data_IF_506509401279
#
_entry.id   IF_506509401279
#
_cell.length_a   1.000
_cell.length_b   1.000
_cell.length_c   1.000
_cell.angle_alpha   90.00
_cell.angle_beta   90.00
_cell.angle_gamma   90.00
#
_symmetry.space_group_name_H-M   'P 1'
#
loop_
_entity.id
_entity.type
_entity.pdbx_description
1 polymer ?
#
# COMPACT_ATOMS: atom_id res chain seq x y z
N UNK A 1 -6.15 -4.05 -33.84
CA UNK A 1 -5.54 -5.22 -32.92
C UNK A 1 -5.65 -5.03 -31.66
N UNK A 2 -7.06 -5.99 -31.07
CA UNK A 2 -6.69 -6.07 -29.46
C UNK A 2 -5.34 -6.59 -29.22
N UNK A 3 -4.86 -5.24 -27.90
CA UNK A 3 -3.56 -5.97 -27.78
C UNK A 3 -3.94 -7.26 -26.50
N UNK A 4 -3.41 -8.04 -26.23
CA UNK A 4 -3.39 -9.16 -25.69
C UNK A 4 -3.24 -8.59 -24.06
N UNK A 5 -3.39 -9.01 -22.98
CA UNK A 5 -3.55 -8.39 -21.66
C UNK A 5 -2.17 -8.84 -21.27
N UNK A 6 -1.56 -10.33 -21.01
CA UNK A 6 -0.16 -10.65 -21.03
C UNK A 6 0.42 -9.87 -21.72
N UNK A 7 0.68 -9.41 -22.53
CA UNK A 7 1.74 -8.01 -23.23
C UNK A 7 1.43 -6.71 -23.20
N UNK A 8 0.37 -6.73 -22.12
CA UNK A 8 0.01 -4.96 -22.55
C UNK A 8 1.12 -4.08 -21.37
N UNK A 9 0.73 -2.91 -21.95
CA UNK A 9 1.59 -2.08 -20.38
C UNK A 9 0.71 -2.11 -19.54
N UNK A 10 -0.34 -2.13 -19.63
CA UNK A 10 -1.16 -2.21 -18.52
C UNK A 10 -1.37 -3.56 -17.61
N UNK A 11 -0.79 -4.23 -17.86
CA UNK A 11 -0.57 -5.89 -16.86
C UNK A 11 0.38 -5.26 -15.98
N UNK A 12 1.89 -4.25 -16.88
CA UNK A 12 3.36 -3.68 -16.18
C UNK A 12 2.64 -2.47 -15.10
N UNK A 13 1.87 -2.14 -15.69
CA UNK A 13 1.62 -0.59 -14.62
C UNK A 13 0.79 -1.32 -13.48
N UNK A 14 -0.11 -2.74 -13.93
CA UNK A 14 -1.12 -3.22 -12.93
C UNK A 14 0.16 -3.82 -11.42
N UNK A 15 1.08 -4.35 -12.26
CA UNK A 15 2.15 -5.31 -11.73
C UNK A 15 3.02 -3.65 -10.64
N UNK A 16 3.40 -2.93 -11.12
CA UNK A 16 4.14 -1.93 -9.97
C UNK A 16 3.10 -1.39 -9.80
N UNK A 17 2.17 -1.08 -9.48
CA UNK A 17 0.96 -0.68 -8.55
C UNK A 17 0.75 -1.83 -7.28
N UNK A 18 0.63 -2.87 -7.53
CA UNK A 18 0.87 -4.18 -6.79
C UNK A 18 1.75 -3.86 -5.70
N UNK A 19 3.14 -3.82 -6.25
CA UNK A 19 4.32 -3.96 -5.81
C UNK A 19 4.26 -2.69 -4.55
N UNK A 20 3.72 -1.19 -5.20
CA UNK A 20 3.48 -0.44 -4.79
C UNK A 20 2.72 -0.03 -3.29
N UNK A 21 1.48 -0.29 -3.32
CA UNK A 21 0.64 -0.84 -2.49
C UNK A 21 1.06 -1.84 -1.86
N UNK A 22 1.88 -3.01 -2.34
CA UNK A 22 2.07 -3.88 -0.85
C UNK A 22 3.16 -2.75 -0.18
N UNK A 23 4.08 -2.82 -0.35
CA UNK A 23 5.01 -2.01 0.05
C UNK A 23 4.20 -0.40 1.23
N UNK A 24 3.09 0.24 0.52
CA UNK A 24 2.35 1.27 0.92
C UNK A 24 1.95 0.76 2.23
N UNK A 25 1.41 -0.80 2.03
CA UNK A 25 0.64 -1.15 3.44
C UNK A 25 1.82 -1.71 4.85
N UNK A 26 3.24 -1.96 4.55
CA UNK A 26 3.76 -2.20 5.34
C UNK A 26 5.05 -0.75 5.96
N UNK A 27 4.89 0.41 5.05
CA UNK A 27 5.06 1.27 5.91
C UNK A 27 3.61 2.05 6.71
N UNK A 28 2.65 1.67 6.84
CA UNK A 28 1.56 2.13 7.21
C UNK A 28 1.66 1.14 8.52
N UNK A 29 1.64 0.38 8.21
CA UNK A 29 1.84 -0.92 9.54
C UNK A 29 3.04 0.01 10.31
N UNK A 30 3.88 -0.13 9.89
CA UNK A 30 5.36 0.74 11.04
C UNK A 30 5.24 2.42 10.86
N UNK A 31 4.42 3.09 10.55
CA UNK A 31 3.90 3.97 11.01
C UNK A 31 2.80 4.17 12.11
N UNK A 32 1.59 3.17 12.13
CA UNK A 32 1.24 2.60 13.16
C UNK A 32 1.69 2.63 14.49
N UNK A 33 2.54 1.70 14.18
CA UNK A 33 3.91 1.19 15.18
C UNK A 33 4.46 2.56 16.33
N UNK A 34 4.39 3.25 15.22
CA UNK A 34 5.63 4.73 15.73
C UNK A 34 4.95 5.10 16.31
N UNK A 35 3.46 5.63 15.78
CA UNK A 35 2.08 6.58 16.67
C UNK A 35 2.02 6.06 17.85
N UNK A 36 1.60 4.49 18.10
CA UNK A 36 1.74 4.34 19.20
C UNK A 36 2.96 4.02 20.23
N UNK A 37 3.83 4.17 19.85
CA UNK A 37 5.47 4.81 20.93
C UNK A 37 5.29 6.18 21.43
N UNK A 38 4.57 7.03 20.44
CA UNK A 38 4.41 8.42 20.99
C UNK A 38 2.96 8.73 21.17
N UNK A 39 2.34 7.92 21.48
CA UNK A 39 0.45 7.77 22.09
C UNK A 39 0.00 8.36 21.51
N UNK A 40 -0.26 8.72 19.92
CA UNK A 40 -0.68 9.38 18.90
C UNK A 40 -1.95 8.27 18.73
N UNK A 41 -2.62 7.80 19.37
CA UNK A 41 -4.05 6.87 19.40
C UNK A 41 -4.86 6.94 17.84
N UNK A 42 -4.83 8.10 17.91
CA UNK A 42 -5.81 9.15 16.61
C UNK A 42 -4.96 8.52 15.57
N UNK A 43 -3.52 8.54 15.10
CA UNK A 43 -2.67 8.35 13.91
C UNK A 43 -2.45 7.50 13.88
N UNK A 44 -2.30 6.11 15.08
CA UNK A 44 -1.99 4.73 14.82
C UNK A 44 -3.01 4.31 13.72
N UNK A 45 -4.81 4.58 14.80
CA UNK A 45 -5.76 4.00 14.19
C UNK A 45 -5.85 4.41 12.89
N UNK A 46 -5.75 5.72 12.18
CA UNK A 46 -5.70 6.04 10.50
C UNK A 46 -4.79 5.28 9.93
N UNK A 47 -3.67 4.99 10.42
CA UNK A 47 -2.30 4.50 9.67
C UNK A 47 -2.92 2.95 9.79
N UNK A 48 -3.24 1.94 11.03
CA UNK A 48 -3.84 0.60 10.97
C UNK A 48 -5.15 0.22 9.72
N UNK A 49 -6.25 1.38 10.11
CA UNK A 49 -7.19 0.97 9.14
C UNK A 49 -6.51 1.53 7.33
N UNK A 50 -5.57 2.67 7.16
CA UNK A 50 -4.88 2.60 5.79
C UNK A 50 -4.12 1.28 5.15
N UNK A 51 -3.65 0.48 6.46
CA UNK A 51 -3.72 -1.11 6.03
C UNK A 51 -3.82 -2.09 5.70
N UNK A 52 -5.21 -2.32 6.34
CA UNK A 52 -6.04 -3.19 6.32
C UNK A 52 -7.35 -2.90 5.40
#
# INVERSE_FOLDING_TARGET
MAVEFRNSETKDNLMRAFAGESQARNRYTFGASLAKKENLYVIESIFTFTAN
#
